data_IF_722961970463
#
_entry.id   IF_722961970463
#
_cell.length_a   1.000
_cell.length_b   1.000
_cell.length_c   1.000
_cell.angle_alpha   90.00
_cell.angle_beta   90.00
_cell.angle_gamma   90.00
#
_symmetry.space_group_name_H-M   'P 1'
#
loop_
_entity.id
_entity.type
_entity.pdbx_description
1 polymer ?
#
# COMPACT_ATOMS: atom_id res chain seq x y z
N UNK A 1 22.41 -69.73 24.08
CA UNK A 1 22.60 -70.91 23.28
C UNK A 1 21.21 -70.34 22.92
N UNK A 2 20.58 -70.30 22.05
CA UNK A 2 19.15 -70.46 21.43
C UNK A 2 18.12 -69.12 21.78
N UNK A 3 17.30 -68.16 21.58
CA UNK A 3 16.90 -68.21 19.98
C UNK A 3 16.49 -66.48 19.64
N UNK A 4 17.06 -66.48 18.32
CA UNK A 4 15.95 -65.24 17.77
C UNK A 4 14.62 -65.22 17.62
N UNK A 5 14.08 -64.45 17.73
CA UNK A 5 12.50 -64.66 16.89
C UNK A 5 12.09 -63.63 16.63
N UNK A 6 12.37 -62.88 14.96
CA UNK A 6 11.39 -61.87 14.53
C UNK A 6 10.13 -61.83 14.64
N UNK A 7 9.49 -60.43 14.75
CA UNK A 7 8.00 -60.27 14.72
C UNK A 7 7.84 -58.89 14.06
N UNK A 8 7.81 -59.34 12.41
CA UNK A 8 6.96 -58.61 11.14
C UNK A 8 6.77 -57.22 11.95
N UNK A 9 7.60 -56.51 11.21
CA UNK A 9 6.89 -54.90 10.84
C UNK A 9 5.50 -54.89 9.69
N UNK A 10 4.55 -54.61 10.08
CA UNK A 10 3.63 -54.20 9.35
C UNK A 10 3.76 -52.99 8.98
N UNK A 11 4.39 -52.56 8.02
CA UNK A 11 4.33 -50.91 7.47
C UNK A 11 2.37 -50.42 7.08
N UNK A 12 2.11 -50.21 8.16
CA UNK A 12 0.94 -49.22 7.56
C UNK A 12 0.80 -48.12 6.62
N UNK A 13 1.04 -48.00 5.72
CA UNK A 13 0.93 -46.96 4.72
C UNK A 13 -0.34 -46.43 5.87
N UNK A 14 0.47 -44.89 6.64
CA UNK A 14 -0.42 -43.90 7.19
C UNK A 14 -0.63 -42.90 5.33
N UNK A 15 -1.73 -43.24 4.96
CA UNK A 15 -2.32 -42.04 4.00
C UNK A 15 -2.93 -40.60 5.34
N UNK A 16 -1.52 -40.11 5.08
CA UNK A 16 -1.92 -38.52 5.56
C UNK A 16 -2.62 -37.64 4.68
N UNK A 17 -3.66 -37.74 5.00
CA UNK A 17 -5.18 -36.98 4.31
C UNK A 17 -4.31 -35.09 3.88
N UNK A 18 -4.18 -35.10 2.98
CA UNK A 18 -3.60 -33.88 2.76
C UNK A 18 -4.65 -32.83 2.87
N UNK A 19 -5.19 -32.98 4.28
CA UNK A 19 -6.17 -31.84 4.81
C UNK A 19 -5.79 -30.59 3.90
N UNK A 20 -5.82 -29.53 2.95
CA UNK A 20 -5.67 -28.68 2.55
C UNK A 20 -5.55 -27.58 3.66
N UNK A 21 -4.12 -27.29 3.85
CA UNK A 21 -4.06 -25.81 4.64
C UNK A 21 -4.57 -25.10 4.41
N UNK A 22 -5.91 -24.29 3.96
CA UNK A 22 -6.28 -23.01 3.96
C UNK A 22 -5.13 -22.00 5.00
N UNK A 23 -3.87 -22.11 4.78
CA UNK A 23 -2.90 -20.85 5.16
C UNK A 23 -3.93 -19.73 5.15
N UNK A 24 -4.14 -19.46 6.19
CA UNK A 24 -4.89 -17.85 6.21
C UNK A 24 -3.57 -16.78 6.36
N UNK A 25 -4.46 -15.74 5.37
CA UNK A 25 -3.67 -15.00 4.65
C UNK A 25 -3.45 -14.19 5.68
N UNK A 26 -2.80 -13.63 6.60
CA UNK A 26 -2.55 -12.98 7.56
C UNK A 26 -2.50 -11.45 7.19
N UNK A 27 -1.45 -11.45 6.03
CA UNK A 27 -1.29 -10.17 5.79
C UNK A 27 -2.46 -9.52 5.67
N UNK A 28 -3.40 -9.95 4.71
CA UNK A 28 -4.44 -9.73 4.12
C UNK A 28 -5.57 -9.32 5.49
N UNK A 29 -5.30 -10.37 6.38
CA UNK A 29 -6.26 -9.83 7.46
C UNK A 29 -6.09 -9.15 8.13
N UNK A 30 -4.54 -8.98 9.00
CA UNK A 30 -3.89 -8.06 9.68
C UNK A 30 -3.94 -6.65 9.21
N UNK A 31 -3.82 -6.31 7.94
CA UNK A 31 -3.59 -5.19 7.31
C UNK A 31 -4.92 -4.04 6.98
N UNK A 32 -5.94 -5.06 6.27
CA UNK A 32 -7.58 -4.83 6.55
C UNK A 32 -7.86 -4.27 8.33
N UNK A 33 -7.79 -4.87 9.05
CA UNK A 33 -8.21 -4.39 10.53
C UNK A 33 -7.29 -3.57 11.09
N UNK A 34 -5.97 -3.28 10.99
CA UNK A 34 -5.47 -1.81 11.03
C UNK A 34 -5.92 -1.12 10.13
N UNK A 35 -5.66 -1.28 8.68
CA UNK A 35 -5.83 0.05 7.92
C UNK A 35 -7.48 0.68 8.36
N UNK A 36 -8.46 -0.37 8.78
CA UNK A 36 -9.47 0.33 9.60
C UNK A 36 -9.74 0.92 10.81
N UNK A 37 -8.64 0.70 11.65
CA UNK A 37 -8.17 1.91 12.79
C UNK A 37 -7.72 3.21 12.19
N UNK A 38 -6.97 2.66 10.90
CA UNK A 38 -6.30 4.38 10.50
C UNK A 38 -7.61 4.97 10.01
N UNK A 39 -8.57 4.74 9.17
CA UNK A 39 -10.00 5.38 8.81
C UNK A 39 -10.78 5.51 9.72
N UNK A 40 -10.60 4.95 11.10
CA UNK A 40 -11.31 5.69 12.48
C UNK A 40 -10.79 7.27 12.97
N UNK A 41 -9.49 7.31 12.69
CA UNK A 41 -8.99 8.07 12.79
C UNK A 41 -8.37 9.31 12.29
N UNK A 42 -8.79 8.86 11.14
CA UNK A 42 -8.73 10.27 10.02
C UNK A 42 -10.30 10.41 9.54
N UNK A 43 -9.63 11.61 8.42
CA UNK A 43 -10.57 12.34 7.62
C UNK A 43 -10.52 11.42 6.61
N UNK A 44 -11.50 10.71 6.12
CA UNK A 44 -11.76 9.93 5.21
C UNK A 44 -13.52 10.05 4.96
N UNK A 45 -13.58 10.84 3.33
CA UNK A 45 -15.00 11.51 2.76
C UNK A 45 -14.55 10.82 1.79
N UNK A 46 -16.34 10.42 0.63
CA UNK A 46 -16.15 9.72 -0.32
C UNK A 46 -15.97 11.21 -1.45
N UNK A 47 -15.21 10.73 -2.08
CA UNK A 47 -15.07 11.90 -3.75
C UNK A 47 -15.83 11.44 -4.77
N UNK A 48 -17.72 11.64 -4.70
CA UNK A 48 -18.27 10.78 -5.94
C UNK A 48 -17.86 11.38 -7.20
N UNK A 49 -17.02 12.31 -7.57
CA UNK A 49 -16.29 12.85 -8.83
C UNK A 49 -15.18 11.77 -8.78
N UNK A 50 -14.48 11.28 -7.99
CA UNK A 50 -13.52 9.70 -8.79
C UNK A 50 -14.15 8.70 -8.30
N UNK A 51 -15.55 8.40 -7.66
CA UNK A 51 -16.05 7.18 -7.31
C UNK A 51 -15.08 6.37 -6.28
N UNK A 52 -14.19 7.46 -5.20
CA UNK A 52 -13.40 7.18 -4.53
C UNK A 52 -13.42 7.43 -3.12
N UNK A 53 -12.58 6.62 -2.58
CA UNK A 53 -12.86 7.27 -0.48
C UNK A 53 -11.42 7.50 -0.57
N UNK A 54 -11.67 9.29 -0.10
CA UNK A 54 -10.31 9.86 0.71
C UNK A 54 -9.92 9.58 1.48
N UNK A 55 -8.73 9.80 2.04
CA UNK A 55 -7.87 9.56 3.45
C UNK A 55 -6.93 11.10 3.09
N UNK A 56 -7.96 12.35 3.88
CA UNK A 56 -6.51 12.88 3.82
C UNK A 56 -5.75 13.37 4.96
N UNK A 57 -4.59 13.66 4.51
CA UNK A 57 -3.08 13.90 5.81
C UNK A 57 -3.35 14.73 6.50
N UNK A 58 -2.84 14.88 7.58
CA UNK A 58 -3.27 15.81 9.08
C UNK A 58 -2.81 17.40 8.79
N UNK A 59 -2.22 17.40 7.68
CA UNK A 59 -1.55 18.77 6.73
C UNK A 59 -2.70 19.43 6.05
N UNK A 60 -3.19 18.57 5.63
CA UNK A 60 -4.41 18.49 4.06
C UNK A 60 -3.43 18.66 2.90
N UNK A 61 -1.88 18.52 2.92
CA UNK A 61 -0.95 18.17 1.45
C UNK A 61 -1.20 17.52 0.35
N UNK A 62 -1.52 16.18 1.74
CA UNK A 62 -1.78 14.67 0.70
C UNK A 62 -3.12 14.31 0.83
N UNK A 63 -3.42 13.32 0.28
CA UNK A 63 -4.79 12.59 0.03
C UNK A 63 -4.36 10.91 -0.60
N UNK A 64 -4.91 9.98 0.43
CA UNK A 64 -4.90 8.54 -0.33
C UNK A 64 -6.48 8.69 -0.61
N UNK A 65 -6.22 7.98 -2.07
CA UNK A 65 -7.46 8.17 -2.82
C UNK A 65 -7.59 6.28 -3.38
N UNK A 66 -8.44 5.77 -2.47
CA UNK A 66 -8.86 4.16 -3.08
C UNK A 66 -10.44 3.64 -3.61
N UNK A 67 -10.06 3.32 -4.71
CA UNK A 67 -11.46 3.41 -5.69
C UNK A 67 -12.36 2.43 -4.56
N UNK A 68 -13.93 3.10 -5.35
CA UNK A 68 -15.22 2.33 -4.57
C UNK A 68 -15.33 1.13 -5.48
N UNK A 69 -15.11 1.13 -6.86
CA UNK A 69 -15.05 0.05 -8.41
C UNK A 69 -14.18 0.39 -8.98
N UNK A 70 -14.07 -0.54 -9.73
CA UNK A 70 -12.43 -0.23 -10.50
C UNK A 70 -13.20 0.02 -11.71
N UNK A 71 -14.53 0.02 -12.05
CA UNK A 71 -14.88 0.66 -13.20
C UNK A 71 -15.24 2.80 -12.33
N UNK A 72 -14.06 3.08 -12.40
CA UNK A 72 -14.18 4.26 -11.61
C UNK A 72 -13.51 5.47 -12.95
N UNK A 73 -13.84 6.54 -12.64
CA UNK A 73 -13.53 8.23 -13.08
C UNK A 73 -12.38 8.53 -13.05
N UNK A 74 -11.80 8.12 -12.15
CA UNK A 74 -10.52 8.29 -11.02
C UNK A 74 -9.42 7.66 -12.42
N UNK A 75 -8.37 8.51 -12.32
CA UNK A 75 -6.92 8.05 -13.57
C UNK A 75 -6.56 6.71 -12.72
N UNK A 76 -6.53 6.38 -11.90
CA UNK A 76 -6.37 5.40 -11.01
C UNK A 76 -7.50 4.51 -9.85
N UNK A 77 -7.32 3.51 -9.60
CA UNK A 77 -7.60 2.72 -8.77
C UNK A 77 -6.99 2.98 -7.24
N UNK A 78 -5.86 3.20 -6.82
CA UNK A 78 -5.49 3.56 -5.79
C UNK A 78 -4.88 4.73 -6.41
N UNK A 79 -4.56 5.76 -5.25
CA UNK A 79 -3.40 6.90 -6.18
C UNK A 79 -3.21 7.52 -4.77
N UNK A 80 -2.47 8.00 -4.46
CA UNK A 80 -1.85 9.34 -3.71
C UNK A 80 -1.78 10.54 -4.63
N UNK A 81 -2.31 12.05 -3.72
CA UNK A 81 -2.54 12.75 -4.48
C UNK A 81 -1.64 14.12 -3.87
N UNK A 82 -0.93 14.54 -4.01
CA UNK A 82 -0.05 15.45 -3.46
C UNK A 82 0.34 17.42 -4.12
N UNK A 83 -0.19 18.31 -3.34
CA UNK A 83 0.16 19.36 -3.48
C UNK A 83 1.50 19.86 -4.15
N UNK A 84 1.50 20.02 -5.53
CA UNK A 84 2.60 20.22 -6.31
C UNK A 84 3.78 21.32 -6.13
N UNK A 85 2.96 22.08 -4.66
CA UNK A 85 4.25 23.42 -4.73
C UNK A 85 5.20 23.24 -3.88
N UNK A 86 5.48 22.32 -2.91
CA UNK A 86 7.05 22.06 -2.49
C UNK A 86 7.63 21.45 -3.48
N UNK A 87 7.27 20.57 -4.29
CA UNK A 87 8.29 20.35 -5.65
C UNK A 87 8.34 21.66 -6.41
N UNK A 88 7.41 22.37 -6.87
CA UNK A 88 7.53 23.16 -7.74
C UNK A 88 8.86 24.28 -7.12
N UNK A 89 8.67 24.36 -5.99
CA UNK A 89 9.52 24.94 -5.33
C UNK A 89 11.00 24.88 -5.22
N UNK A 90 11.36 23.56 -5.39
CA UNK A 90 12.98 22.46 -4.99
C UNK A 90 12.77 22.31 -6.76
N UNK A 91 11.86 23.42 -7.66
CA UNK A 91 12.79 22.69 -8.80
C UNK A 91 11.78 21.93 -9.75
N UNK A 92 10.82 21.72 -9.70
CA UNK A 92 10.13 20.62 -10.62
C UNK A 92 9.99 21.66 -12.04
N UNK A 93 9.86 20.89 -12.65
CA UNK A 93 9.53 21.38 -14.04
C UNK A 93 8.53 20.54 -14.85
N UNK A 94 7.24 21.15 -14.36
CA UNK A 94 5.61 20.09 -14.38
C UNK A 94 5.77 19.77 -15.99
N UNK A 95 6.47 20.92 -17.00
CA UNK A 95 6.17 20.01 -18.48
C UNK A 95 6.68 19.08 -18.37
N UNK A 96 7.92 18.20 -17.71
CA UNK A 96 8.75 17.12 -18.21
C UNK A 96 7.85 15.92 -17.44
N UNK A 97 6.78 15.90 -16.17
CA UNK A 97 5.91 15.16 -15.81
C UNK A 97 5.18 14.25 -16.86
N UNK A 98 5.12 13.11 -16.47
CA UNK A 98 4.09 12.55 -17.55
C UNK A 98 2.58 12.82 -17.53
N UNK A 99 1.99 12.99 -18.91
CA UNK A 99 0.70 13.24 -19.12
C UNK A 99 -0.27 12.79 -18.08
N UNK A 100 -1.25 13.45 -17.24
CA UNK A 100 -1.78 13.53 -16.51
C UNK A 100 -2.00 13.21 -14.93
N UNK A 101 -0.36 13.11 -14.91
CA UNK A 101 0.43 13.16 -13.51
C UNK A 101 0.43 14.43 -12.80
N UNK A 102 -0.11 15.98 -13.55
CA UNK A 102 0.25 17.17 -12.86
C UNK A 102 -1.46 17.37 -13.27
N UNK A 103 -2.73 17.89 -12.78
CA UNK A 103 -3.65 18.54 -12.93
C UNK A 103 -4.20 19.50 -11.73
N UNK A 104 -4.27 20.78 -11.99
CA UNK A 104 -5.15 21.30 -11.00
C UNK A 104 -4.08 21.92 -9.72
N UNK A 105 -2.78 21.83 -10.20
CA UNK A 105 -1.88 21.90 -8.95
C UNK A 105 -1.50 21.05 -7.82
N UNK A 106 -1.81 19.70 -8.50
CA UNK A 106 -1.86 18.66 -7.67
C UNK A 106 -0.94 17.18 -8.48
N UNK A 107 -0.02 16.81 -7.92
CA UNK A 107 0.86 15.97 -8.43
C UNK A 107 0.03 14.39 -8.00
N UNK A 108 -0.76 13.42 -9.23
CA UNK A 108 -1.28 12.09 -8.90
C UNK A 108 -0.11 11.21 -9.47
N UNK A 109 -0.32 9.82 -8.32
CA UNK A 109 0.61 8.79 -8.91
C UNK A 109 -0.25 7.69 -8.30
N UNK A 110 -0.43 6.96 -9.06
CA UNK A 110 -0.90 5.45 -8.63
C UNK A 110 -0.95 4.45 -10.15
N UNK A 111 -2.08 3.58 -9.72
CA UNK A 111 -1.98 2.51 -10.32
C UNK A 111 -3.75 2.02 -10.78
N UNK A 112 -4.18 1.81 -11.85
CA UNK A 112 -5.18 0.75 -12.18
C UNK A 112 -4.85 -0.67 -11.87
N UNK A 113 -5.97 -1.36 -11.25
CA UNK A 113 -5.78 -2.55 -10.20
C UNK A 113 -6.97 -3.56 -11.39
N UNK A 114 -8.00 -2.82 -11.71
CA UNK A 114 -9.02 -3.93 -12.75
C UNK A 114 -9.87 -3.51 -13.46
N UNK A 115 -10.79 -4.17 -13.74
CA UNK A 115 -12.38 -3.50 -14.42
C UNK A 115 -13.61 -3.96 -13.70
N UNK A 116 -13.26 -4.86 -12.69
CA UNK A 116 -14.63 -5.33 -11.92
C UNK A 116 -15.47 -4.35 -11.25
N UNK A 117 -16.95 -4.63 -11.27
CA UNK A 117 -17.12 -3.92 -10.64
C UNK A 117 -17.79 -4.48 -8.95
N UNK A 118 -17.42 -3.44 -8.12
CA UNK A 118 -17.93 -3.87 -6.92
C UNK A 118 -19.52 -4.37 -6.18
N UNK A 119 -19.92 -5.01 -5.75
CA UNK A 119 -21.48 -5.27 -4.89
C UNK A 119 -21.38 -3.54 -3.88
N UNK A 120 -22.72 -3.40 -4.09
CA UNK A 120 -23.43 -2.53 -3.33
C UNK A 120 -22.94 -2.61 -2.02
N UNK A 121 -22.27 -3.93 -1.31
CA UNK A 121 -22.16 -3.73 0.20
C UNK A 121 -20.79 -3.59 0.34
N UNK A 122 -20.12 -3.71 -1.15
CA UNK A 122 -18.74 -3.41 -0.89
C UNK A 122 -18.45 -2.00 -1.31
N UNK A 123 -19.44 -1.41 -1.62
CA UNK A 123 -19.51 0.11 -2.32
C UNK A 123 -19.67 1.06 -0.61
N UNK A 124 -20.53 0.38 0.32
CA UNK A 124 -21.20 1.28 1.37
C UNK A 124 -20.11 2.11 2.34
N UNK A 125 -19.33 1.35 2.83
CA UNK A 125 -18.03 2.07 3.64
C UNK A 125 -16.98 2.05 3.09
N UNK A 126 -16.05 2.90 3.83
CA UNK A 126 -14.52 2.72 3.22
C UNK A 126 -13.80 1.23 3.39
N UNK A 127 -14.30 0.89 4.82
CA UNK A 127 -13.48 -0.69 5.37
C UNK A 127 -14.27 -1.71 3.82
N UNK A 128 -15.63 -1.44 3.72
CA UNK A 128 -16.07 -2.56 2.72
C UNK A 128 -15.34 -2.26 1.68
N UNK A 129 -15.34 -1.58 1.00
CA UNK A 129 -14.22 -1.23 -0.19
C UNK A 129 -12.97 -1.56 -0.34
N UNK A 130 -12.16 -1.09 0.97
CA UNK A 130 -10.81 -1.50 1.04
C UNK A 130 -10.99 -2.81 0.73
N UNK A 131 -11.41 -4.13 1.66
CA UNK A 131 -11.50 -4.94 1.88
C UNK A 131 -12.22 -5.68 0.80
N UNK A 132 -13.01 -5.17 -0.44
CA UNK A 132 -13.06 -5.91 -1.53
C UNK A 132 -11.96 -5.80 -2.71
N UNK A 133 -11.23 -4.63 -2.75
CA UNK A 133 -10.11 -3.90 -3.28
C UNK A 133 -8.75 -5.25 -3.08
N UNK A 134 -8.55 -5.34 -1.82
CA UNK A 134 -8.03 -6.04 -1.47
C UNK A 134 -8.11 -7.70 -2.11
N UNK A 135 -9.14 -8.00 -2.12
CA UNK A 135 -9.29 -9.30 -2.46
C UNK A 135 -9.30 -9.40 -3.59
N UNK A 136 -9.72 -8.70 -4.31
CA UNK A 136 -9.73 -8.91 -5.88
C UNK A 136 -8.17 -8.35 -6.38
N UNK A 137 -7.16 -7.74 -5.77
CA UNK A 137 -6.17 -7.05 -6.19
C UNK A 137 -4.95 -7.28 -5.38
N UNK A 138 -5.36 -8.78 -4.36
CA UNK A 138 -3.83 -8.68 -2.87
C UNK A 138 -2.92 -8.67 -3.63
N UNK A 139 -1.90 -8.71 -4.78
CA UNK A 139 -0.96 -8.70 -5.25
C UNK A 139 -0.42 -7.13 -4.22
N UNK A 140 -1.47 -6.53 -4.30
CA UNK A 140 -0.66 -4.96 -4.00
C UNK A 140 -0.52 -4.39 -2.68
N UNK A 141 -1.19 -5.28 -1.79
CA UNK A 141 -0.84 -5.43 -0.39
C UNK A 141 0.56 -6.29 0.18
N UNK A 142 1.20 -5.55 0.68
CA UNK A 142 2.63 -5.95 1.01
C UNK A 142 2.78 -5.09 2.56
N UNK A 143 3.71 -6.09 3.44
CA UNK A 143 4.10 -6.17 5.21
C UNK A 143 5.85 -5.67 4.79
N UNK A 144 6.31 -4.49 5.28
CA UNK A 144 7.29 -4.67 5.98
C UNK A 144 8.10 -4.55 7.38
N UNK A 145 8.44 -5.73 7.17
CA UNK A 145 8.55 -6.02 8.53
C UNK A 145 9.44 -5.16 9.56
N UNK A 146 10.59 -4.61 9.10
CA UNK A 146 11.25 -4.05 10.41
C UNK A 146 10.69 -3.17 10.70
N UNK A 147 9.66 -1.82 9.87
CA UNK A 147 9.33 -0.81 10.17
C UNK A 147 7.66 -1.73 10.94
N UNK A 148 7.25 -2.52 10.84
CA UNK A 148 6.35 -3.13 11.28
C UNK A 148 4.99 -2.63 10.41
N UNK A 149 5.20 -2.23 9.18
CA UNK A 149 3.60 -1.50 8.41
C UNK A 149 3.71 -2.08 7.18
N UNK A 150 2.16 -2.17 7.04
CA UNK A 150 1.48 -2.96 5.86
C UNK A 150 1.28 -1.47 4.80
N UNK A 151 1.42 -2.31 3.50
CA UNK A 151 1.60 -0.83 2.49
C UNK A 151 0.80 -1.49 1.06
N UNK A 152 -0.32 -0.46 0.68
CA UNK A 152 -0.55 -0.72 -0.85
C UNK A 152 0.22 -0.04 -1.44
N UNK A 153 0.90 -0.90 -2.68
CA UNK A 153 1.77 -0.63 -4.28
C UNK A 153 0.70 0.34 -4.84
N UNK A 154 0.82 1.70 -5.29
CA UNK A 154 0.81 2.47 -6.16
C UNK A 154 1.60 2.34 -7.43
N UNK A 155 2.42 1.61 -7.72
CA UNK A 155 3.12 1.06 -9.01
C UNK A 155 4.21 2.13 -8.90
N UNK A 156 4.97 1.74 -9.80
CA UNK A 156 6.74 2.12 -9.90
C UNK A 156 7.18 2.81 -8.56
N UNK A 157 7.39 1.96 -7.66
CA UNK A 157 7.72 2.09 -6.32
C UNK A 157 7.43 3.27 -5.26
N UNK A 158 5.83 3.84 -5.57
CA UNK A 158 5.22 4.61 -4.93
C UNK A 158 4.25 3.59 -4.01
N UNK A 159 4.15 4.36 -2.96
CA UNK A 159 3.17 3.48 -1.86
C UNK A 159 2.56 4.14 -0.80
N UNK A 160 1.10 3.19 -0.44
CA UNK A 160 0.91 3.91 0.53
C UNK A 160 0.76 3.44 2.24
N UNK A 161 1.40 3.41 3.02
CA UNK A 161 1.94 2.57 3.80
C UNK A 161 1.27 2.96 5.44
N UNK A 162 0.64 2.22 6.28
CA UNK A 162 0.12 2.11 7.71
C UNK A 162 0.41 1.42 8.56
N UNK A 163 0.74 1.78 9.92
CA UNK A 163 1.14 1.12 11.31
C UNK A 163 0.24 -0.46 11.30
N UNK A 164 0.69 -1.09 11.83
CA UNK A 164 0.04 -2.61 12.10
C UNK A 164 -0.51 -2.65 13.62
N UNK A 165 0.15 -1.24 13.99
CA UNK A 165 -0.20 -1.25 15.44
C UNK A 165 0.47 0.51 15.77
N UNK A 166 -0.66 1.28 15.75
CA UNK A 166 -1.49 2.74 15.93
C UNK A 166 -0.97 3.17 17.01
N UNK A 167 -0.66 2.26 18.24
CA UNK A 167 0.03 3.07 19.80
C UNK A 167 1.37 2.39 19.84
N UNK A 168 2.06 1.66 19.02
CA UNK A 168 2.97 1.24 18.97
C UNK A 168 4.10 1.66 18.23
N UNK A 169 3.78 1.75 16.91
CA UNK A 169 4.66 2.51 15.89
C UNK A 169 5.11 3.72 15.97
N UNK A 170 6.43 4.15 15.42
CA UNK A 170 7.21 5.40 15.78
C UNK A 170 5.64 6.47 14.34
N UNK A 171 5.76 5.72 13.16
CA UNK A 171 4.64 6.53 12.44
C UNK A 171 3.28 5.30 11.80
N UNK A 172 2.25 6.64 12.07
CA UNK A 172 0.71 5.80 11.75
C UNK A 172 0.55 5.31 10.57
N UNK A 173 0.77 6.37 9.73
CA UNK A 173 1.01 6.54 8.09
C UNK A 173 2.05 7.06 7.32
N UNK A 174 2.13 6.68 5.95
CA UNK A 174 2.96 6.92 5.25
C UNK A 174 3.22 7.35 3.83
N UNK A 175 3.08 8.81 3.33
CA UNK A 175 2.61 8.41 2.17
C UNK A 175 4.12 8.47 1.60
N UNK A 176 4.94 7.52 0.11
CA UNK A 176 6.26 6.94 -0.39
C UNK A 176 5.86 7.38 -1.84
N UNK A 177 7.01 8.09 -2.09
CA UNK A 177 6.97 8.84 -3.91
C UNK A 177 8.46 8.20 -4.12
N UNK A 178 8.49 7.58 -5.39
CA UNK A 178 9.68 7.45 -5.89
C UNK A 178 10.76 9.04 -6.28
N UNK A 179 11.57 8.83 -5.75
CA UNK A 179 11.96 10.51 -6.33
C UNK A 179 12.50 10.39 -7.73
N UNK A 180 12.84 9.34 -8.56
CA UNK A 180 13.56 9.36 -9.82
C UNK A 180 12.67 10.18 -10.77
N UNK A 181 11.16 10.20 -10.83
CA UNK A 181 10.87 10.60 -12.01
C UNK A 181 10.77 12.57 -11.13
N UNK A 182 10.44 12.80 -10.43
CA UNK A 182 10.55 14.16 -10.02
C UNK A 182 12.51 14.82 -9.84
N UNK A 183 13.25 14.13 -9.77
CA UNK A 183 14.59 14.22 -9.83
C UNK A 183 14.86 14.53 -11.59
N UNK A 184 14.88 13.46 -12.33
CA UNK A 184 14.76 13.92 -13.96
C UNK A 184 13.58 15.09 -13.97
N UNK A 185 12.85 15.59 -13.51
CA UNK A 185 12.14 16.50 -13.89
C UNK A 185 12.40 18.02 -13.52
N UNK A 186 13.90 18.02 -12.58
CA UNK A 186 14.75 18.73 -12.33
C UNK A 186 14.55 19.23 -10.28
N UNK A 187 13.44 18.40 -9.89
CA UNK A 187 13.42 18.51 -8.56
C UNK A 187 15.13 18.25 -7.72
N UNK A 188 15.34 18.93 -6.57
CA UNK A 188 15.65 18.71 -5.74
C UNK A 188 15.52 17.95 -4.58
N UNK A 189 15.44 16.99 -4.98
CA UNK A 189 14.86 15.82 -3.82
C UNK A 189 15.12 15.80 -2.44
N UNK A 190 16.18 16.32 -2.33
CA UNK A 190 17.06 16.50 -0.85
C UNK A 190 16.07 17.82 0.11
N UNK A 191 15.46 18.86 -0.68
CA UNK A 191 14.72 20.02 -0.37
C UNK A 191 13.59 19.79 -0.73
N UNK A 192 12.63 19.49 -1.00
CA UNK A 192 11.16 19.45 -0.82
C UNK A 192 10.49 19.71 0.41
N UNK A 193 9.84 20.43 0.76
CA UNK A 193 9.52 20.89 1.83
C UNK A 193 8.37 20.11 2.38
N UNK A 194 8.60 19.68 3.51
CA UNK A 194 7.54 18.94 4.20
C UNK A 194 7.87 17.08 3.46
N UNK A 195 9.31 16.88 3.14
CA UNK A 195 9.05 15.55 2.62
C UNK A 195 10.22 15.14 3.09
N UNK A 196 11.08 13.74 3.33
CA UNK A 196 12.38 13.17 3.94
C UNK A 196 12.95 12.38 2.45
N UNK A 197 13.65 12.83 2.07
CA UNK A 197 14.74 12.42 1.27
C UNK A 197 14.92 11.04 2.19
N UNK A 198 15.29 9.76 1.74
CA UNK A 198 15.92 8.48 2.72
C UNK A 198 16.07 7.23 1.74
N UNK A 199 16.65 6.84 2.51
CA UNK A 199 17.50 5.16 1.99
C UNK A 199 16.40 4.29 2.76
N UNK A 200 15.68 3.39 1.89
CA UNK A 200 14.74 2.47 2.65
C UNK A 200 15.10 1.27 2.07
N UNK A 201 15.46 0.13 3.19
CA UNK A 201 15.86 -0.97 2.87
C UNK A 201 14.19 -1.57 2.19
N UNK A 202 14.38 -2.70 1.41
CA UNK A 202 13.44 -3.61 0.07
C UNK A 202 13.90 -4.53 -0.16
N UNK A 203 13.03 -5.58 -0.24
CA UNK A 203 13.45 -6.95 -0.85
C UNK A 203 12.67 -6.42 -2.46
N UNK A 204 14.06 -7.03 -3.41
CA UNK A 204 13.99 -7.43 -4.81
C UNK A 204 13.65 -8.63 -5.14
N UNK A 205 13.11 -8.70 -6.20
CA UNK A 205 12.06 -9.76 -7.05
C UNK A 205 12.80 -10.96 -6.57
N UNK A 206 14.23 -11.43 -6.11
CA UNK A 206 14.81 -12.48 -5.60
C UNK A 206 14.88 -12.63 -4.43
N UNK A 207 14.23 -11.68 -4.09
CA UNK A 207 14.37 -11.96 -1.96
C UNK A 207 15.45 -11.24 -1.50
N UNK A 208 16.21 -10.54 -1.78
CA UNK A 208 17.49 -10.22 -1.50
C UNK A 208 17.62 -8.29 -0.86
N UNK A 209 17.60 -7.98 0.09
CA UNK A 209 17.38 -6.53 0.69
C UNK A 209 18.72 -5.82 -0.47
N UNK A 210 18.05 -4.53 -0.42
CA UNK A 210 18.52 -3.33 -1.58
C UNK A 210 18.39 -2.56 -0.84
N UNK A 211 19.09 -1.22 -1.04
CA UNK A 211 18.39 0.08 -0.54
C UNK A 211 17.81 0.73 -1.48
N UNK A 212 16.94 1.63 -1.89
CA UNK A 212 16.27 2.64 -2.52
C UNK A 212 15.77 3.35 -2.11
N UNK A 213 16.18 4.56 -2.75
CA UNK A 213 15.49 5.70 -2.61
C UNK A 213 14.39 5.99 -2.59
N UNK A 214 13.67 7.05 -1.50
CA UNK A 214 11.93 7.33 -1.52
C UNK A 214 12.44 8.84 -0.97
N UNK A 215 11.28 9.11 -1.37
CA UNK A 215 10.42 10.47 -0.43
C UNK A 215 9.40 10.37 0.48
N UNK A 216 9.63 10.36 1.48
CA UNK A 216 8.30 9.99 2.75
C UNK A 216 8.04 10.91 3.17
N UNK A 217 6.82 11.16 3.80
CA UNK A 217 5.78 12.06 4.47
C UNK A 217 5.21 11.41 5.52
N UNK A 218 5.93 11.11 6.58
CA UNK A 218 5.34 10.34 7.83
C UNK A 218 4.23 11.35 8.26
N UNK A 219 3.46 11.07 9.02
CA UNK A 219 2.42 11.39 10.41
C UNK A 219 1.93 9.75 11.60
N UNK A 220 1.86 11.31 12.35
CA UNK A 220 0.97 10.15 13.54
C UNK A 220 -0.29 11.00 13.53
N UNK A 221 -1.74 9.93 13.84
CA UNK A 221 -2.95 10.57 13.59
C UNK A 221 -3.09 10.51 15.47
N UNK A 222 -2.51 10.55 16.58
CA UNK A 222 -2.69 10.79 17.92
C UNK A 222 -1.82 12.07 18.52
#
# INVERSE_FOLDING_TARGET
>A
MKKLTIITGVSALVLAGLVGCTQTDVVAKYGILSFNEVVGLSDVTADSELNSWSLSAPDRTARFLFSTNFKTTAPHDVMVEVDAQPFIDAGLDVTKLPAGMFVDGMIMVGQTLGEQDFSTNAQATPEASFKELIKLSRDTLGYHEDLAHYGIDLGNGNKFEWAKDLAANDKDIVFVLDPAIFADAGVDVANVSGWVFAKVEVLDASGKEVEVEKLLKPFNLK
#
